data_IF_957489393241
#
_entry.id   IF_957489393241
#
_cell.length_a   1.000
_cell.length_b   1.000
_cell.length_c   1.000
_cell.angle_alpha   90.00
_cell.angle_beta   90.00
_cell.angle_gamma   90.00
#
_symmetry.space_group_name_H-M   'P 1'
#
loop_
_entity.id
_entity.type
_entity.pdbx_description
1 polymer ?
#
# COMPACT_ATOMS: atom_id res chain seq x y z
N UNK A 1 75.25 58.30 -48.82
CA UNK A 1 75.14 57.75 -49.60
C UNK A 1 74.29 56.61 -48.48
N UNK A 2 72.50 56.59 -48.83
CA UNK A 2 71.27 55.25 -48.58
C UNK A 2 71.55 54.37 -47.39
N UNK A 3 70.78 54.55 -46.30
CA UNK A 3 70.74 53.43 -45.71
C UNK A 3 69.47 53.71 -44.62
N UNK A 4 68.47 54.90 -45.50
CA UNK A 4 67.13 54.73 -44.78
C UNK A 4 65.83 53.99 -45.45
N UNK A 5 66.58 53.21 -46.16
CA UNK A 5 64.88 52.53 -47.08
C UNK A 5 64.43 51.55 -46.67
N UNK A 6 65.63 50.66 -46.29
CA UNK A 6 65.83 48.97 -45.79
C UNK A 6 64.76 49.29 -44.63
N UNK A 7 65.33 49.83 -43.50
CA UNK A 7 64.63 49.93 -42.23
C UNK A 7 63.19 50.13 -42.16
N UNK A 8 62.84 51.11 -43.32
CA UNK A 8 61.57 51.52 -43.17
C UNK A 8 60.71 50.59 -43.74
N UNK A 9 61.12 49.31 -44.57
CA UNK A 9 60.48 48.27 -45.50
C UNK A 9 60.34 47.22 -44.41
N UNK A 10 61.33 47.09 -43.88
CA UNK A 10 61.83 45.55 -42.91
C UNK A 10 60.24 46.39 -41.94
N UNK A 11 60.11 47.64 -41.35
CA UNK A 11 59.39 47.88 -40.50
C UNK A 11 57.68 47.15 -40.68
N UNK A 12 57.31 47.84 -42.40
CA UNK A 12 56.06 47.71 -42.33
C UNK A 12 56.00 46.45 -43.17
N UNK A 13 56.75 45.10 -43.17
CA UNK A 13 56.48 43.82 -43.11
C UNK A 13 56.17 43.00 -41.91
N UNK A 14 57.07 43.85 -40.15
CA UNK A 14 56.99 43.56 -38.94
C UNK A 14 55.30 43.57 -38.50
N UNK A 15 55.03 44.51 -39.24
CA UNK A 15 53.52 45.32 -39.32
C UNK A 15 52.11 44.92 -40.14
N UNK A 16 52.98 43.92 -40.92
CA UNK A 16 51.77 43.01 -41.88
C UNK A 16 51.61 41.39 -41.33
N UNK A 17 52.82 41.22 -40.88
CA UNK A 17 52.45 39.56 -40.03
C UNK A 17 51.73 39.58 -38.65
N UNK A 18 51.38 40.90 -38.31
CA UNK A 18 51.02 41.06 -36.87
C UNK A 18 49.33 40.63 -36.74
N UNK A 19 48.64 40.92 -37.59
CA UNK A 19 47.23 40.20 -37.56
C UNK A 19 46.82 38.93 -38.20
N UNK A 20 47.43 38.23 -37.27
CA UNK A 20 46.64 37.17 -36.80
C UNK A 20 45.88 37.98 -36.02
N UNK A 21 44.73 38.03 -36.47
CA UNK A 21 43.61 37.63 -36.44
C UNK A 21 43.18 37.38 -35.48
N UNK A 22 42.89 36.80 -34.04
CA UNK A 22 43.03 35.95 -32.68
C UNK A 22 41.67 35.83 -32.89
N UNK A 23 41.83 34.39 -33.78
CA UNK A 23 39.70 34.00 -33.54
C UNK A 23 39.82 33.67 -32.39
N UNK A 24 39.44 34.79 -31.35
CA UNK A 24 38.35 34.45 -30.35
C UNK A 24 37.45 34.41 -30.64
N UNK A 25 37.51 33.10 -30.34
CA UNK A 25 35.76 32.10 -30.29
C UNK A 25 35.36 33.05 -29.66
N UNK A 26 34.14 33.63 -29.59
CA UNK A 26 33.37 34.50 -29.03
C UNK A 26 32.56 32.77 -28.59
N UNK A 27 33.12 32.85 -27.36
CA UNK A 27 32.79 31.37 -26.21
C UNK A 27 31.57 31.72 -25.95
N UNK A 28 30.36 31.34 -27.00
CA UNK A 28 28.93 31.29 -26.45
C UNK A 28 28.49 30.42 -25.48
N UNK A 29 28.90 31.19 -24.26
CA UNK A 29 28.61 30.81 -22.75
C UNK A 29 27.52 30.15 -22.89
N UNK A 30 26.14 30.71 -23.51
CA UNK A 30 24.87 30.87 -23.46
C UNK A 30 24.58 29.56 -23.45
N UNK A 31 24.54 28.49 -24.81
CA UNK A 31 24.71 27.18 -25.14
C UNK A 31 25.18 25.79 -23.87
N UNK A 32 26.14 26.48 -23.44
CA UNK A 32 26.66 25.42 -22.19
C UNK A 32 26.10 25.60 -21.26
N UNK A 33 25.69 26.95 -21.12
CA UNK A 33 25.26 27.27 -19.87
C UNK A 33 23.82 26.89 -19.54
N UNK A 34 22.60 26.89 -20.87
CA UNK A 34 21.70 26.37 -20.77
C UNK A 34 21.24 25.12 -20.73
N UNK A 35 22.69 24.30 -21.12
CA UNK A 35 22.64 22.55 -20.84
C UNK A 35 22.73 22.13 -19.80
N UNK A 36 24.05 23.36 -18.69
CA UNK A 36 23.78 22.89 -17.21
C UNK A 36 22.47 22.90 -16.76
N UNK A 37 22.20 23.85 -16.77
CA UNK A 37 20.64 24.43 -16.14
C UNK A 37 19.85 23.03 -16.38
N UNK A 38 19.62 22.64 -17.80
CA UNK A 38 18.85 21.69 -18.00
C UNK A 38 19.71 20.22 -17.63
N UNK A 39 20.08 19.92 -17.44
CA UNK A 39 21.26 18.70 -16.57
C UNK A 39 21.20 18.97 -15.06
N UNK A 40 21.14 20.30 -14.62
CA UNK A 40 20.75 20.33 -12.91
C UNK A 40 19.45 20.15 -12.82
N UNK A 41 18.22 20.87 -13.63
CA UNK A 41 17.01 20.41 -13.88
C UNK A 41 16.56 19.05 -13.68
N UNK A 42 17.32 18.40 -15.02
CA UNK A 42 17.04 16.55 -14.66
C UNK A 42 17.76 15.72 -13.53
N UNK A 43 18.16 16.11 -12.73
CA UNK A 43 19.18 15.37 -11.75
C UNK A 43 18.06 16.36 -10.85
N UNK A 44 17.60 16.64 -10.23
CA UNK A 44 16.79 17.70 -9.46
C UNK A 44 14.99 16.69 -9.79
N UNK A 45 14.88 16.37 -10.82
CA UNK A 45 13.59 15.64 -10.79
C UNK A 45 13.72 14.06 -10.94
N UNK A 46 14.96 13.43 -11.24
CA UNK A 46 14.91 12.49 -10.84
C UNK A 46 15.56 11.78 -9.09
N UNK A 47 16.09 13.16 -8.40
CA UNK A 47 16.10 13.07 -6.95
C UNK A 47 14.83 13.08 -6.07
N UNK A 48 13.84 14.03 -6.88
CA UNK A 48 12.52 14.03 -6.37
C UNK A 48 11.44 12.75 -6.76
N UNK A 49 11.86 12.36 -8.16
CA UNK A 49 11.04 10.75 -8.28
C UNK A 49 11.73 9.38 -7.64
N UNK A 50 13.17 9.76 -7.40
CA UNK A 50 13.65 8.43 -6.48
C UNK A 50 13.00 8.97 -5.10
N UNK A 51 13.19 9.73 -4.15
CA UNK A 51 12.66 9.82 -2.96
C UNK A 51 11.09 9.54 -2.66
N UNK A 52 10.34 9.88 -3.78
CA UNK A 52 8.84 9.31 -3.90
C UNK A 52 8.66 7.73 -4.15
N UNK A 53 9.54 7.24 -4.72
CA UNK A 53 9.68 6.06 -4.89
C UNK A 53 10.56 4.98 -4.06
N UNK A 54 11.46 5.67 -3.26
CA UNK A 54 11.94 4.96 -2.40
C UNK A 54 11.55 4.18 -0.38
N UNK A 55 10.05 5.28 -0.15
CA UNK A 55 9.26 4.60 0.35
C UNK A 55 8.45 3.54 0.01
N UNK A 56 8.22 2.86 -1.16
CA UNK A 56 7.69 1.73 -1.99
C UNK A 56 8.81 1.29 -2.91
N UNK A 57 9.64 1.17 -2.22
CA UNK A 57 10.62 0.16 -2.81
C UNK A 57 10.51 -1.17 -2.01
N UNK A 58 10.24 -2.40 -2.55
CA UNK A 58 10.42 -3.33 -1.99
C UNK A 58 11.08 -4.42 -1.82
N UNK A 59 11.09 -5.01 -0.83
CA UNK A 59 12.42 -6.15 0.01
C UNK A 59 12.05 -6.90 -0.48
N UNK A 60 11.36 -7.91 -1.66
CA UNK A 60 11.33 -8.91 -2.22
C UNK A 60 10.41 -9.35 -1.79
N UNK A 61 9.73 -10.60 -2.72
CA UNK A 61 8.56 -11.52 -1.97
C UNK A 61 9.28 -12.53 -0.91
N UNK A 62 8.18 -12.95 -0.18
CA UNK A 62 8.58 -13.85 0.72
C UNK A 62 8.84 -15.27 0.49
N UNK A 63 9.87 -15.55 1.64
CA UNK A 63 10.80 -17.60 0.96
C UNK A 63 10.41 -18.34 2.71
N UNK A 64 10.52 -19.73 2.64
CA UNK A 64 10.37 -20.25 3.37
C UNK A 64 11.04 -19.61 4.64
N UNK A 65 10.84 -19.95 5.52
CA UNK A 65 11.14 -19.07 7.17
C UNK A 65 10.67 -17.81 7.36
N UNK A 66 10.06 -17.32 6.90
CA UNK A 66 10.16 -15.90 6.70
C UNK A 66 8.37 -15.61 7.57
N UNK A 67 8.02 -14.81 8.26
CA UNK A 67 6.99 -14.35 8.73
C UNK A 67 7.01 -13.05 9.06
N UNK A 68 5.88 -12.65 7.96
CA UNK A 68 5.29 -11.36 7.85
C UNK A 68 4.26 -11.03 8.09
N UNK A 69 3.74 -9.74 8.18
CA UNK A 69 2.26 -9.25 8.68
C UNK A 69 1.95 -8.44 7.94
N UNK A 70 0.95 -7.92 7.22
CA UNK A 70 0.27 -6.69 6.31
C UNK A 70 -1.11 -6.46 6.64
N UNK A 71 -1.20 -5.13 6.69
CA UNK A 71 -2.66 -4.85 7.54
C UNK A 71 -3.51 -5.02 6.14
N UNK A 72 -4.87 -5.73 5.98
CA UNK A 72 -5.62 -5.60 4.62
C UNK A 72 -7.06 -5.04 5.49
N UNK A 73 -7.75 -3.89 4.84
CA UNK A 73 -8.86 -3.62 4.86
C UNK A 73 -9.89 -3.58 3.74
N UNK A 74 -11.17 -3.25 3.72
CA UNK A 74 -12.26 -3.41 2.85
C UNK A 74 -13.02 -2.04 2.82
N UNK A 75 -12.65 -1.20 1.89
CA UNK A 75 -13.09 -0.24 1.91
C UNK A 75 -14.15 0.24 0.56
N UNK A 76 -15.60 0.14 0.91
CA UNK A 76 -16.69 0.66 0.32
C UNK A 76 -17.05 2.01 0.02
N UNK A 77 -17.34 2.67 -0.89
CA UNK A 77 -17.17 3.97 -0.75
C UNK A 77 -16.87 5.18 -0.25
N UNK A 78 -17.48 5.10 0.81
CA UNK A 78 -17.35 6.62 2.66
C UNK A 78 -17.46 5.95 3.17
N UNK A 79 -16.97 4.21 3.60
CA UNK A 79 -16.55 3.74 4.73
C UNK A 79 -15.63 1.88 4.92
N UNK A 80 -14.93 1.97 5.77
CA UNK A 80 -14.32 0.65 5.88
C UNK A 80 -15.12 -0.35 5.91
N UNK A 81 -15.76 -1.34 6.21
CA UNK A 81 -15.83 -2.87 5.91
C UNK A 81 -15.33 -3.34 7.22
N UNK A 82 -15.92 -3.31 8.69
CA UNK A 82 -15.04 -3.62 10.17
C UNK A 82 -15.29 -5.12 10.01
N UNK A 83 -16.30 -5.96 9.26
CA UNK A 83 -16.32 -7.36 9.43
C UNK A 83 -15.04 -8.12 9.27
N UNK A 84 -14.71 -9.19 10.13
CA UNK A 84 -13.52 -9.55 10.52
C UNK A 84 -13.47 -11.09 9.65
N UNK A 85 -13.04 -11.91 9.07
CA UNK A 85 -13.63 -13.00 8.68
C UNK A 85 -12.34 -13.75 9.13
N UNK A 86 -11.93 -14.66 10.14
CA UNK A 86 -11.42 -15.80 10.69
C UNK A 86 -10.88 -16.92 9.50
N UNK A 87 -9.86 -17.32 9.50
CA UNK A 87 -9.50 -18.60 8.54
C UNK A 87 -8.02 -19.49 9.40
N UNK A 88 -8.22 -19.30 10.77
CA UNK A 88 -7.28 -19.82 11.10
C UNK A 88 -7.77 -21.79 11.85
N UNK A 89 -8.74 -22.15 11.36
CA UNK A 89 -8.96 -23.42 11.68
C UNK A 89 -8.44 -24.14 10.82
N UNK A 90 -8.24 -24.28 9.37
CA UNK A 90 -7.35 -25.37 8.34
C UNK A 90 -5.98 -24.36 7.56
N UNK A 91 -5.38 -23.63 8.30
CA UNK A 91 -4.29 -23.31 7.26
C UNK A 91 -3.39 -23.98 6.28
N UNK A 92 -3.00 -24.18 5.44
CA UNK A 92 -2.64 -25.34 4.36
C UNK A 92 -1.36 -24.87 3.83
N UNK A 93 -1.36 -23.77 4.04
CA UNK A 93 -0.10 -22.84 2.56
C UNK A 93 0.37 -22.04 3.78
N UNK A 94 0.14 -21.66 4.28
CA UNK A 94 0.87 -20.23 5.36
C UNK A 94 1.37 -18.86 4.81
N UNK A 95 -0.52 -18.92 4.73
CA UNK A 95 -0.78 -17.51 3.90
C UNK A 95 -2.71 -16.87 4.71
N UNK A 96 -2.57 -16.69 5.93
CA UNK A 96 -4.03 -16.67 6.43
C UNK A 96 -4.47 -15.56 7.17
N UNK A 97 -5.46 -14.89 7.77
CA UNK A 97 -6.32 -14.28 9.01
C UNK A 97 -6.78 -14.56 9.97
N UNK A 98 -6.21 -14.01 11.04
CA UNK A 98 -6.76 -14.47 12.28
C UNK A 98 -8.15 -13.67 12.10
N UNK A 99 -9.01 -12.77 11.85
CA UNK A 99 -9.84 -12.01 11.71
C UNK A 99 -9.29 -10.69 12.91
N UNK A 100 -8.54 -9.75 12.56
CA UNK A 100 -7.68 -9.55 13.35
C UNK A 100 -7.03 -8.07 12.23
N UNK A 101 -8.07 -8.26 11.23
CA UNK A 101 -7.02 -7.53 10.18
C UNK A 101 -5.93 -7.36 9.63
N UNK A 102 -5.37 -8.39 10.43
CA UNK A 102 -3.81 -9.07 9.38
C UNK A 102 -3.59 -9.98 8.52
N UNK A 103 -2.77 -10.11 7.65
CA UNK A 103 -2.95 -11.46 6.40
C UNK A 103 -1.37 -11.28 6.95
N UNK A 104 -1.32 -12.99 7.84
CA UNK A 104 -0.21 -13.69 7.91
C UNK A 104 0.84 -14.21 7.24
N UNK A 105 1.79 -13.91 6.81
CA UNK A 105 2.50 -14.88 5.84
C UNK A 105 3.17 -15.69 6.38
N UNK A 106 3.62 -17.22 6.44
CA UNK A 106 4.60 -17.81 7.03
C UNK A 106 4.77 -19.04 6.41
N UNK A 107 5.03 -18.90 5.18
CA UNK A 107 5.18 -20.20 3.80
C UNK A 107 5.55 -21.48 4.76
N UNK A 108 4.72 -22.61 4.49
CA UNK A 108 4.84 -23.73 4.68
C UNK A 108 5.47 -24.77 3.60
N UNK A 109 5.16 -24.58 2.46
CA UNK A 109 5.62 -24.45 1.35
C UNK A 109 5.46 -23.30 -0.24
N UNK A 110 6.36 -23.90 -1.09
CA UNK A 110 6.71 -22.81 -2.02
C UNK A 110 5.66 -22.45 -3.00
N UNK A 111 4.40 -22.90 -2.88
CA UNK A 111 3.07 -22.64 -3.45
C UNK A 111 2.18 -20.91 -2.66
N UNK A 112 3.43 -20.35 -1.90
CA UNK A 112 2.58 -18.76 -1.62
C UNK A 112 4.09 -18.50 -1.83
N UNK A 113 5.48 -18.17 -2.01
CA UNK A 113 6.55 -17.87 -2.05
C UNK A 113 6.77 -16.83 -3.37
N UNK A 114 7.48 -15.99 -3.31
CA UNK A 114 8.07 -15.29 -4.48
C UNK A 114 6.71 -15.44 -5.43
N UNK A 115 6.98 -15.45 -6.87
CA UNK A 115 5.90 -14.72 -7.47
C UNK A 115 4.21 -15.35 -7.25
N UNK A 116 4.14 -16.30 -6.15
CA UNK A 116 2.90 -16.96 -6.14
C UNK A 116 2.41 -16.21 -4.72
N UNK A 117 3.14 -15.87 -3.83
CA UNK A 117 2.79 -15.20 -2.71
C UNK A 117 2.09 -13.28 -3.21
N UNK A 118 0.91 -13.84 -3.55
CA UNK A 118 -0.10 -13.18 -4.02
C UNK A 118 -1.45 -13.29 -3.60
N UNK A 119 -2.35 -11.56 -3.92
CA UNK A 119 -3.56 -11.31 -3.17
C UNK A 119 -4.41 -12.44 -3.38
N UNK A 120 -4.28 -12.75 -4.87
CA UNK A 120 -5.19 -14.27 -5.07
C UNK A 120 -4.84 -15.27 -4.24
N UNK A 121 -4.23 -15.68 -3.50
CA UNK A 121 -3.64 -16.74 -3.24
C UNK A 121 -3.95 -16.59 -1.52
N UNK A 122 -4.00 -15.73 -0.72
CA UNK A 122 -4.71 -15.27 -0.22
C UNK A 122 -6.52 -15.22 0.49
N UNK A 123 -6.71 -14.27 -0.84
CA UNK A 123 -8.46 -14.36 -0.76
C UNK A 123 -8.84 -16.09 -1.15
N UNK A 124 -8.14 -16.63 -1.70
CA UNK A 124 -8.16 -18.42 -1.89
C UNK A 124 -8.54 -19.30 -0.45
N UNK A 125 -7.57 -18.53 0.25
CA UNK A 125 -7.55 -19.37 1.69
C UNK A 125 -8.75 -19.03 2.60
N UNK A 126 -8.85 -17.46 2.26
CA UNK A 126 -9.62 -17.10 3.17
C UNK A 126 -11.59 -17.33 2.81
N UNK A 127 -11.10 -17.82 1.78
CA UNK A 127 -12.98 -17.98 0.85
C UNK A 127 -12.90 -17.05 0.54
N UNK A 128 -13.06 -15.72 -0.28
CA UNK A 128 -12.96 -14.90 -1.05
C UNK A 128 -12.87 -15.04 -1.86
N UNK A 129 -13.99 -14.72 -3.33
CA UNK A 129 -13.54 -14.61 -4.70
C UNK A 129 -13.43 -13.31 -5.21
N UNK A 130 -12.17 -13.10 -5.83
CA UNK A 130 -11.75 -11.90 -6.10
C UNK A 130 -11.53 -12.14 -7.62
N UNK A 131 -11.82 -11.19 -8.62
CA UNK A 131 -12.07 -10.28 -9.98
C UNK A 131 -11.34 -9.09 -9.88
N UNK A 132 -11.09 -9.10 -11.18
CA UNK A 132 -10.94 -7.62 -11.62
C UNK A 132 -11.67 -6.34 -11.24
N UNK A 133 -13.11 -7.03 -10.86
CA UNK A 133 -14.29 -6.00 -10.73
C UNK A 133 -15.23 -6.61 -9.53
N UNK A 134 -14.83 -7.36 -8.91
CA UNK A 134 -15.91 -7.86 -8.10
C UNK A 134 -14.78 -8.39 -6.62
N UNK A 135 -15.89 -8.58 -5.46
CA UNK A 135 -15.29 -9.61 -4.58
C UNK A 135 -16.75 -9.89 -3.66
N UNK A 136 -16.35 -11.07 -3.74
CA UNK A 136 -17.56 -12.32 -2.84
C UNK A 136 -16.90 -12.47 -1.62
N UNK A 137 -17.62 -11.95 -0.63
CA UNK A 137 -16.75 -12.52 0.77
C UNK A 137 -17.88 -13.56 1.35
N UNK A 138 -17.15 -14.16 2.44
CA UNK A 138 -17.34 -15.73 2.69
C UNK A 138 -18.68 -15.74 3.49
N UNK A 139 -20.16 -14.59 4.04
CA UNK A 139 -21.24 -14.51 4.22
C UNK A 139 -21.85 -14.43 2.79
N UNK A 140 -21.57 -14.86 1.53
CA UNK A 140 -22.22 -14.42 0.65
C UNK A 140 -22.15 -12.97 0.08
N UNK A 141 -21.76 -11.75 0.77
CA UNK A 141 -21.64 -10.53 0.49
C UNK A 141 -21.31 -10.50 -0.69
N UNK A 142 -21.70 -9.69 -2.02
CA UNK A 142 -21.27 -9.24 -3.39
C UNK A 142 -20.91 -8.09 -3.23
N UNK A 143 -19.44 -7.13 -3.46
CA UNK A 143 -19.10 -5.94 -3.76
C UNK A 143 -18.62 -6.26 -5.67
N UNK A 144 -19.19 -5.50 -6.00
CA UNK A 144 -19.16 -5.46 -7.36
C UNK A 144 -19.14 -3.73 -8.52
N UNK A 145 -18.61 -3.83 -9.36
CA UNK A 145 -19.07 -2.41 -10.18
C UNK A 145 -20.07 -2.45 -11.03
N UNK A 146 -21.44 -3.30 -10.92
CA UNK A 146 -22.42 -3.52 -11.82
C UNK A 146 -23.33 -2.80 -10.77
N UNK A 147 -23.00 -2.73 -9.11
CA UNK A 147 -24.51 -2.46 -8.76
C UNK A 147 -24.73 -1.05 -8.67
N UNK A 148 -25.75 -0.26 -7.87
CA UNK A 148 -25.70 0.72 -7.45
C UNK A 148 -24.43 2.10 -7.55
N UNK A 149 -23.20 1.35 -7.23
CA UNK A 149 -21.90 1.96 -7.43
C UNK A 149 -21.77 2.98 -6.22
N UNK A 150 -20.66 3.73 -6.04
CA UNK A 150 -20.45 4.77 -4.62
C UNK A 150 -21.39 6.25 -5.56
N UNK A 151 -21.58 7.07 -4.79
CA UNK A 151 -21.75 8.21 -5.12
C UNK A 151 -20.92 9.36 -5.67
N UNK A 152 -21.00 9.86 -6.33
CA UNK A 152 -19.63 11.40 -6.64
C UNK A 152 -20.19 12.18 -7.15
N UNK A 153 -20.65 13.46 -6.65
CA UNK A 153 -20.96 14.82 -7.44
C UNK A 153 -20.63 14.95 -8.56
N UNK A 154 -21.42 15.00 -9.13
CA UNK A 154 -21.96 15.43 -10.99
C UNK A 154 -21.33 16.81 -11.32
N UNK A 155 -19.82 16.17 -12.17
CA UNK A 155 -19.37 17.43 -12.80
C UNK A 155 -20.12 18.62 -13.72
N UNK A 156 -21.06 17.82 -14.07
CA UNK A 156 -21.55 18.80 -15.33
C UNK A 156 -23.42 19.42 -14.59
N UNK A 157 -23.61 19.24 -13.34
CA UNK A 157 -24.05 19.93 -12.14
C UNK A 157 -23.45 20.80 -11.59
N UNK A 158 -24.44 21.75 -11.53
CA UNK A 158 -24.66 23.32 -10.70
C UNK A 158 -24.89 22.85 -9.10
N UNK A 159 -25.80 21.78 -9.01
CA UNK A 159 -26.69 21.18 -7.93
C UNK A 159 -25.96 20.22 -6.89
N UNK A 160 -25.38 20.30 -6.26
CA UNK A 160 -24.69 19.77 -5.39
C UNK A 160 -25.00 18.47 -4.74
N UNK A 161 -26.64 18.76 -4.67
CA UNK A 161 -27.24 17.64 -4.49
C UNK A 161 -27.41 16.21 -5.20
N UNK A 162 -27.00 16.73 -6.27
CA UNK A 162 -26.83 15.73 -7.49
C UNK A 162 -25.55 14.84 -7.91
N UNK A 163 -25.20 14.07 -7.68
CA UNK A 163 -24.74 12.74 -7.85
C UNK A 163 -24.82 11.57 -8.89
N UNK A 164 -23.73 11.26 -9.58
CA UNK A 164 -23.39 10.00 -10.27
C UNK A 164 -23.45 8.81 -9.71
N UNK A 165 -23.96 7.53 -10.06
CA UNK A 165 -23.73 6.81 -9.70
C UNK A 165 -22.36 6.10 -10.42
N UNK A 166 -20.95 5.09 -9.39
CA UNK A 166 -20.08 4.46 -10.54
C UNK A 166 -19.40 3.82 -10.08
N UNK A 167 -18.73 2.80 -9.61
CA UNK A 167 -18.41 1.97 -8.44
C UNK A 167 -17.00 1.37 -9.74
N UNK A 168 -15.82 1.24 -9.24
CA UNK A 168 -14.58 0.69 -9.87
C UNK A 168 -13.69 0.00 -8.47
N UNK A 169 -13.43 -1.44 -9.12
CA UNK A 169 -12.45 -1.77 -7.45
C UNK A 169 -10.48 -1.44 -7.91
N UNK A 170 -10.62 -1.06 -7.23
CA UNK A 170 -9.02 -0.95 -6.63
C UNK A 170 -8.35 -1.68 -5.83
N UNK A 171 -6.46 -2.24 -5.71
CA UNK A 171 -6.27 -2.39 -4.53
C UNK A 171 -5.33 -1.39 -4.46
N UNK A 172 -5.50 -0.90 -3.34
CA UNK A 172 -4.90 -0.12 -3.00
C UNK A 172 -3.51 -0.43 -1.95
N UNK A 173 -1.94 -0.60 -2.49
CA UNK A 173 -0.70 -1.20 -1.64
C UNK A 173 -0.14 0.07 -1.33
N UNK A 174 0.53 0.11 -0.36
CA UNK A 174 1.30 0.91 0.48
C UNK A 174 2.54 -0.19 1.12
N UNK A 175 3.90 -0.09 0.47
CA UNK A 175 4.64 -0.89 0.68
C UNK A 175 5.36 -0.96 2.03
N UNK A 176 5.84 0.11 2.56
CA UNK A 176 5.91 0.34 3.59
C UNK A 176 4.93 1.34 4.50
N UNK A 177 5.27 1.01 6.44
CA UNK A 177 4.25 1.81 7.08
C UNK A 177 5.12 3.65 6.66
N UNK A 178 5.64 3.54 6.45
CA UNK A 178 6.28 5.07 6.22
C UNK A 178 5.78 6.00 4.93
N UNK A 179 5.14 4.73 3.61
CA UNK A 179 4.80 5.24 2.28
C UNK A 179 3.51 6.02 2.81
N UNK A 180 3.74 6.88 1.97
CA UNK A 180 2.38 8.14 2.18
C UNK A 180 1.72 7.82 0.92
N UNK A 181 1.93 7.69 -0.09
CA UNK A 181 0.91 7.03 -1.20
C UNK A 181 1.13 5.69 -1.57
N UNK A 182 0.08 4.98 -1.84
CA UNK A 182 -0.41 3.86 -2.08
C UNK A 182 -0.27 3.92 -3.71
N UNK A 183 0.20 2.65 -4.08
CA UNK A 183 0.29 1.97 -5.93
C UNK A 183 -1.29 1.47 -5.77
N UNK A 184 -1.70 2.23 -6.82
CA UNK A 184 -2.96 1.71 -7.51
C UNK A 184 -2.92 -0.03 -8.08
N UNK A 185 -3.62 -0.81 -8.38
CA UNK A 185 -3.92 -1.64 -9.08
C UNK A 185 -5.63 -1.83 -9.61
N UNK A 186 -5.74 -1.69 -11.00
CA UNK A 186 -7.57 -2.17 -10.84
C UNK A 186 -7.61 -3.25 -12.19
N UNK A 187 -6.07 -4.01 -12.42
CA UNK A 187 -6.44 -5.27 -13.71
C UNK A 187 -5.85 -6.23 -12.79
N UNK A 188 -5.58 -7.49 -13.57
CA UNK A 188 -5.01 -8.69 -12.85
C UNK A 188 -4.68 -8.44 -11.11
N UNK A 189 -5.76 -8.26 -11.03
CA UNK A 189 -6.20 -7.78 -8.98
C UNK A 189 -5.47 -9.17 -7.97
N UNK A 190 -5.91 -10.22 -8.44
CA UNK A 190 -5.22 -11.80 -8.43
C UNK A 190 -3.95 -11.90 -7.88
N UNK A 191 -2.93 -11.50 -8.77
CA UNK A 191 -1.82 -10.99 -8.74
C UNK A 191 -0.80 -10.19 -8.30
N UNK A 192 -1.32 -9.19 -7.59
CA UNK A 192 -0.96 -8.48 -6.91
C UNK A 192 0.00 -9.30 -5.47
N UNK A 193 1.16 -9.01 -5.60
CA UNK A 193 2.20 -9.56 -5.06
C UNK A 193 2.29 -8.90 -3.69
N UNK A 194 2.69 -9.47 -2.61
CA UNK A 194 3.39 -9.31 -1.41
C UNK A 194 4.38 -9.40 -1.77
N UNK A 195 5.38 -8.41 -1.17
CA UNK A 195 6.72 -7.79 -1.57
C UNK A 195 7.73 -7.13 -0.07
N UNK A 196 7.10 -7.46 0.86
CA UNK A 196 7.48 -6.77 2.26
C UNK A 196 6.69 -7.27 3.11
N UNK A 197 7.03 -6.72 4.37
CA UNK A 197 6.59 -6.93 5.86
C UNK A 197 6.07 -5.92 6.34
N UNK A 198 5.16 -5.60 7.10
CA UNK A 198 4.24 -4.37 7.74
C UNK A 198 3.74 -3.40 6.19
N UNK A 199 3.16 -4.14 4.79
CA UNK A 199 2.36 -3.70 3.95
C UNK A 199 1.14 -3.30 4.78
N UNK A 200 0.25 -2.56 3.64
CA UNK A 200 -0.89 -2.26 4.09
C UNK A 200 -1.34 -2.02 2.19
N UNK A 201 -2.76 -2.67 2.58
CA UNK A 201 -3.80 -3.48 1.29
C UNK A 201 -4.91 -2.81 1.89
N UNK A 202 -5.34 -2.32 0.83
CA UNK A 202 -7.14 -1.60 0.85
C UNK A 202 -7.53 -2.18 -0.54
N UNK A 203 -8.92 -2.55 -0.47
CA UNK A 203 -9.56 -3.63 -1.02
C UNK A 203 -10.54 -2.35 -1.38
N UNK A 204 -10.49 -1.27 -2.48
CA UNK A 204 -11.23 -0.16 -2.37
C UNK A 204 -12.57 -0.75 -3.85
N UNK A 205 -13.89 -0.17 -3.36
CA UNK A 205 -14.51 0.05 -4.11
C UNK A 205 -15.15 1.99 -4.12
N UNK A 206 -14.69 2.39 -4.93
CA UNK A 206 -15.16 3.70 -5.13
C UNK A 206 -15.67 4.06 -6.52
N UNK A 207 -15.84 5.17 -6.74
CA UNK A 207 -16.84 5.72 -7.79
C UNK A 207 -15.23 6.32 -8.50
N UNK A 208 -15.36 5.92 -9.69
CA UNK A 208 -14.50 6.14 -11.05
C UNK A 208 -13.79 7.32 -10.60
N UNK A 209 -14.46 8.79 -10.55
CA UNK A 209 -13.69 9.93 -10.52
C UNK A 209 -13.00 10.18 -9.23
N UNK A 210 -12.78 9.43 -8.02
CA UNK A 210 -12.16 9.68 -7.06
C UNK A 210 -10.68 9.40 -7.46
N UNK A 211 -9.69 9.85 -7.15
CA UNK A 211 -7.88 10.31 -7.39
C UNK A 211 -7.82 9.13 -6.57
N UNK A 212 -6.56 8.33 -6.11
CA UNK A 212 -6.17 7.11 -5.75
C UNK A 212 -5.69 8.35 -4.41
N UNK A 213 -5.06 9.27 -4.34
CA UNK A 213 -4.56 9.86 -3.46
C UNK A 213 -5.90 10.39 -2.45
N UNK A 214 -7.25 10.01 -2.89
CA UNK A 214 -8.21 10.13 -1.62
C UNK A 214 -8.97 9.20 -1.35
N UNK A 215 -8.54 7.70 -1.77
CA UNK A 215 -9.07 6.68 -1.27
C UNK A 215 -7.96 6.56 0.37
N UNK A 216 -8.69 6.51 1.14
CA UNK A 216 -8.31 6.58 2.82
C UNK A 216 -7.32 5.36 3.10
N UNK A 217 -6.18 5.87 3.82
CA UNK A 217 -5.46 5.13 4.60
C UNK A 217 -5.96 4.29 5.73
N UNK A 218 -6.19 3.36 5.73
CA UNK A 218 -6.81 2.85 7.11
C UNK A 218 -5.62 3.34 8.45
N UNK A 219 -6.29 3.32 9.40
CA UNK A 219 -5.15 3.27 10.91
C UNK A 219 -4.57 1.89 11.10
N UNK A 220 -3.06 1.91 11.09
CA UNK A 220 -2.25 1.27 11.21
C UNK A 220 -1.45 0.72 12.74
N UNK A 221 -2.03 1.81 13.50
CA UNK A 221 -1.82 1.51 15.10
C UNK A 221 -1.88 0.29 15.47
N UNK A 222 -2.32 -0.62 15.16
CA UNK A 222 -2.32 -2.06 15.59
C UNK A 222 -1.01 -2.93 14.59
N UNK A 223 -1.17 -2.79 13.54
CA UNK A 223 -0.08 -3.50 12.90
C UNK A 223 1.47 -2.83 13.32
N UNK A 224 1.51 -1.48 13.52
CA UNK A 224 2.71 -0.85 14.32
C UNK A 224 2.99 -2.00 15.54
N UNK A 225 1.83 -1.61 16.37
CA UNK A 225 2.24 -2.38 17.58
C UNK A 225 2.54 -3.32 17.62
N UNK A 226 1.54 -4.17 16.77
CA UNK A 226 2.18 -5.79 16.74
C UNK A 226 3.77 -6.39 16.05
N UNK A 227 3.90 -5.34 14.70
CA UNK A 227 5.35 -5.52 13.84
C UNK A 227 6.70 -5.17 15.36
N UNK A 228 6.10 -4.54 16.71
CA UNK A 228 7.01 -3.90 17.60
C UNK A 228 7.29 -5.37 18.36
N UNK A 229 6.43 -6.47 18.40
CA UNK A 229 6.07 -7.68 19.10
C UNK A 229 7.61 -8.26 19.43
N UNK A 230 8.14 -9.37 20.48
CA UNK A 230 9.29 -10.54 19.97
C UNK A 230 8.40 -11.38 19.22
N UNK A 231 9.18 -11.54 18.34
CA UNK A 231 9.06 -12.98 17.17
C UNK A 231 7.67 -13.54 18.50
N UNK A 232 7.94 -14.08 19.56
CA UNK A 232 7.75 -15.19 20.60
C UNK A 232 5.81 -14.47 20.41
N UNK A 233 5.56 -13.03 20.96
CA UNK A 233 4.49 -12.65 21.30
C UNK A 233 3.88 -12.56 19.83
N UNK A 234 4.48 -12.60 18.81
CA UNK A 234 3.48 -12.83 17.98
C UNK A 234 2.74 -14.35 17.32
N UNK A 235 1.92 -14.30 17.91
CA UNK A 235 1.11 -15.31 17.44
C UNK A 235 1.40 -16.33 16.32
N UNK A 236 1.99 -17.49 16.14
CA UNK A 236 1.65 -18.10 15.00
C UNK A 236 0.94 -19.04 15.69
N UNK A 237 -0.24 -19.15 14.86
CA UNK A 237 -1.55 -20.03 15.07
C UNK A 237 -0.96 -21.32 14.11
N UNK A 238 0.13 -21.96 14.42
CA UNK A 238 0.31 -23.85 14.55
C UNK A 238 -1.06 -24.19 14.82
N UNK A 239 -1.70 -24.89 14.37
CA UNK A 239 -3.24 -25.10 14.88
C UNK A 239 -3.14 -25.82 16.39
N UNK A 240 -2.65 -25.27 17.40
CA UNK A 240 -2.48 -25.64 18.80
C UNK A 240 -2.99 -25.38 20.11
N UNK A 241 -2.86 -23.78 19.75
CA UNK A 241 -3.35 -23.02 20.70
C UNK A 241 -4.11 -22.38 20.36
N UNK A 242 -5.01 -21.14 21.03
CA UNK A 242 -6.12 -20.72 20.86
C UNK A 242 -5.80 -18.94 21.16
N UNK A 243 -6.68 -18.20 20.49
CA UNK A 243 -6.94 -17.19 20.47
C UNK A 243 -5.08 -16.09 19.96
N UNK A 244 -5.26 -14.96 19.46
CA UNK A 244 -4.28 -13.89 19.27
C UNK A 244 -4.39 -13.11 20.96
N UNK A 245 -3.39 -12.29 20.79
CA UNK A 245 -3.35 -11.18 21.94
C UNK A 245 -4.95 -10.06 21.96
N UNK A 246 -5.50 -10.48 22.90
CA UNK A 246 -6.59 -9.46 22.71
C UNK A 246 -5.69 -8.42 23.44
N UNK A 247 -5.41 -7.31 22.78
CA UNK A 247 -4.70 -6.09 23.60
C UNK A 247 -5.93 -5.34 23.80
N UNK A 248 -5.88 -5.27 25.16
CA UNK A 248 -6.71 -4.18 26.39
C UNK A 248 -7.11 -3.38 25.41
N UNK A 249 -8.16 -2.88 25.69
CA UNK A 249 -8.73 -1.28 24.60
C UNK A 249 -8.79 -0.41 25.39
N UNK A 250 -8.38 -0.74 27.00
CA UNK A 250 -8.17 0.45 27.59
C UNK A 250 -10.15 0.67 27.97
N UNK A 251 -11.06 0.36 27.50
CA UNK A 251 -12.36 0.55 28.85
C UNK A 251 -12.32 -0.86 29.72
N UNK A 252 -12.21 -0.21 30.78
CA UNK A 252 -12.35 -0.67 32.36
C UNK A 252 -13.69 -0.96 32.58
N UNK A 253 -14.38 -1.88 31.85
CA UNK A 253 -15.83 -2.06 32.25
C UNK A 253 -15.53 -3.53 33.36
N UNK A 254 -15.65 -3.22 34.52
CA UNK A 254 -15.92 -3.63 36.02
C UNK A 254 -16.72 -4.89 35.43
N UNK A 255 -17.27 -6.02 35.26
CA UNK A 255 -18.39 -7.06 35.74
C UNK A 255 -19.18 -6.84 36.59
N UNK A 256 -20.58 -5.98 36.51
CA UNK A 256 -21.01 -6.27 37.45
C UNK A 256 -22.14 -7.59 37.50
N UNK A 257 -21.64 -8.35 39.12
CA UNK A 257 -21.79 -9.32 39.41
C UNK A 257 -23.36 -9.23 39.31
N UNK A 258 -24.23 -10.39 38.19
CA UNK A 258 -25.22 -10.89 38.05
C UNK A 258 -25.66 -12.12 38.80
N UNK A 259 -26.16 -12.00 39.74
CA UNK A 259 -26.38 -12.95 40.73
C UNK A 259 -27.86 -14.05 39.97
N UNK A 260 -27.49 -15.14 39.36
CA UNK A 260 -28.06 -15.71 38.72
C UNK A 260 -29.02 -17.00 40.07
N UNK A 261 -30.14 -17.17 40.49
CA UNK A 261 -30.73 -18.03 41.51
C UNK A 261 -30.67 -19.57 41.03
N UNK A 262 -29.98 -20.15 41.63
CA UNK A 262 -30.31 -21.61 41.56
C UNK A 262 -31.24 -22.65 40.93
N UNK A 263 -31.80 -23.38 40.34
CA UNK A 263 -33.00 -23.62 40.05
C UNK A 263 -32.30 -25.39 40.56
N UNK A 264 -33.22 -25.48 41.55
CA UNK A 264 -33.06 -26.63 42.22
C UNK A 264 -34.32 -27.72 41.90
N UNK A 265 -34.13 -28.99 41.48
CA UNK A 265 -34.92 -30.13 41.25
C UNK A 265 -35.69 -30.30 42.54
N UNK A 266 -36.96 -30.77 41.96
CA UNK A 266 -37.88 -31.27 43.14
C UNK A 266 -37.23 -32.86 43.32
N UNK A 267 -37.34 -33.13 44.58
CA UNK A 267 -37.66 -34.50 45.04
C UNK A 267 -38.78 -34.90 45.74
N UNK A 268 -39.54 -36.12 45.49
CA UNK A 268 -40.84 -36.72 45.78
C UNK A 268 -41.32 -36.53 47.63
N UNK A 269 -42.43 -36.91 47.57
CA UNK A 269 -43.22 -37.51 48.56
C UNK A 269 -43.61 -36.88 49.84
N UNK A 270 -45.03 -36.80 50.16
CA UNK A 270 -45.68 -37.51 50.82
C UNK A 270 -47.60 -37.29 51.02
N UNK A 271 -48.09 -38.40 50.88
CA UNK A 271 -49.59 -37.95 51.32
C UNK A 271 -49.74 -37.71 52.98
N UNK A 272 -50.38 -37.23 53.57
CA UNK A 272 -52.01 -38.01 53.41
C UNK A 272 -53.94 -37.62 53.52
N UNK A 273 -54.90 -38.46 53.56
CA UNK A 273 -55.49 -38.79 53.96
C UNK A 273 -56.27 -37.34 54.41
N UNK A 274 -57.85 -37.38 53.95
CA UNK A 274 -59.04 -37.69 54.18
C UNK A 274 -60.00 -37.99 53.48
#
# INVERSE_FOLDING_TARGET
MARSAAAKKVAKAASAGGSGRSFRPRRDILFPAAMLLVVLLGVVLILVARNERSSNAPAGPPRLGDHWHSLYAIYDCDEFILDLYPNDVDDQSGIHTHGDGLIHIHPFHTGVTGQFATVGAFMREIEFELTDSRIELPDGTILDESGEGCASPDPDSDDPDISEPGAELRIMRWETLQAEKALAFTEDLRDVRFLDDGQIFVFAFVHPSVENADVPRPDDAFLRAYLNLPPEDQPLIDGSTEEGPVLDDGSETEPVEGDLPATSEPSETSEPAE
#
